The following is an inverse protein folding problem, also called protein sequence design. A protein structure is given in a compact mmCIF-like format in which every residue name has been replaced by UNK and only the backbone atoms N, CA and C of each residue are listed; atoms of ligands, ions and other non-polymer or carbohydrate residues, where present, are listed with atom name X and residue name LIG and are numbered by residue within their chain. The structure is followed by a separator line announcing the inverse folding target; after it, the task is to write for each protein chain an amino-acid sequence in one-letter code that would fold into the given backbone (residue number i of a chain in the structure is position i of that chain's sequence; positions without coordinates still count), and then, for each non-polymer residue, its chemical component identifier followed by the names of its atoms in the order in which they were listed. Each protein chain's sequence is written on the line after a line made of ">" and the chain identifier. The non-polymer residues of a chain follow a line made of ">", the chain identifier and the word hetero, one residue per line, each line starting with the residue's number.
data_IF_772519484408
#
_entry.id   IF_772519484408
#
_cell.length_a   1.000
_cell.length_b   1.000
_cell.length_c   1.000
_cell.angle_alpha   90.00
_cell.angle_beta   90.00
_cell.angle_gamma   90.00
#
_symmetry.space_group_name_H-M   'P 1'
#
loop_
_entity.id
_entity.type
_entity.pdbx_description
1 polymer ?
#
# COMPACT_ATOMS: atom_id res chain seq x y z
N UNK A 1 -12.74 -5.65 -10.13
CA UNK A 1 -12.28 -5.91 -11.26
C UNK A 1 -10.94 -5.14 -12.04
N UNK A 2 -10.05 -5.92 -12.63
CA UNK A 2 -9.24 -5.63 -13.06
C UNK A 2 -9.51 -4.00 -14.02
N UNK A 3 -8.62 -2.91 -13.71
CA UNK A 3 -9.29 -1.55 -14.26
C UNK A 3 -9.36 -1.57 -15.26
N UNK A 4 -10.14 -1.87 -15.65
CA UNK A 4 -10.30 -1.66 -17.23
C UNK A 4 -10.51 0.03 -17.36
N UNK A 5 -9.56 0.54 -18.65
CA UNK A 5 -9.45 1.79 -19.07
C UNK A 5 -9.67 2.08 -20.93
N UNK A 6 -10.13 2.78 -21.14
CA UNK A 6 -10.43 2.76 -22.57
C UNK A 6 -8.80 3.08 -23.32
N UNK A 7 -8.51 2.23 -24.42
CA UNK A 7 -7.42 2.31 -25.19
C UNK A 7 -6.77 3.92 -25.47
N UNK A 8 -7.71 4.56 -26.03
CA UNK A 8 -6.91 6.20 -26.14
C UNK A 8 -6.44 6.83 -24.66
N UNK A 9 -7.40 6.15 -23.46
CA UNK A 9 -6.68 6.80 -22.33
C UNK A 9 -5.31 6.06 -22.14
N UNK A 10 -5.38 4.61 -22.24
CA UNK A 10 -4.03 4.17 -22.40
C UNK A 10 -2.72 4.24 -22.80
N UNK A 11 -3.14 4.74 -24.06
CA UNK A 11 -2.24 5.11 -25.40
C UNK A 11 -1.82 6.58 -24.79
N UNK A 12 -2.47 7.87 -24.57
CA UNK A 12 -2.54 8.74 -23.91
C UNK A 12 -1.71 9.17 -22.56
N UNK A 13 -1.81 8.44 -21.35
CA UNK A 13 -1.13 8.02 -20.45
C UNK A 13 0.19 7.79 -20.35
N UNK A 14 0.72 6.97 -21.46
CA UNK A 14 1.62 6.55 -22.15
C UNK A 14 2.65 7.56 -23.30
N UNK A 15 1.64 8.71 -23.49
CA UNK A 15 2.55 9.52 -23.66
C UNK A 15 2.38 9.13 -24.87
N UNK A 16 2.07 8.18 -26.03
CA UNK A 16 2.55 7.98 -27.71
C UNK A 16 1.93 9.39 -28.24
N UNK A 17 0.86 10.22 -27.80
CA UNK A 17 0.71 11.29 -28.45
C UNK A 17 -0.51 12.00 -28.10
N UNK A 18 -0.95 13.07 -28.26
CA UNK A 18 -2.57 13.94 -27.92
C UNK A 18 -3.55 12.88 -28.23
N UNK A 19 -4.84 13.62 -27.66
CA UNK A 19 -6.22 12.79 -27.84
C UNK A 19 -6.43 12.21 -29.43
N UNK A 20 -6.16 13.44 -30.09
CA UNK A 20 -6.75 13.67 -31.30
C UNK A 20 -5.35 12.68 -32.22
N UNK A 21 -4.41 12.72 -32.07
CA UNK A 21 -3.11 12.11 -32.85
C UNK A 21 -3.43 10.19 -32.50
N UNK A 22 -3.83 9.86 -30.84
CA UNK A 22 -4.37 8.51 -30.88
C UNK A 22 -5.40 7.94 -31.61
N UNK A 23 -6.21 8.86 -31.51
CA UNK A 23 -7.37 8.50 -32.41
C UNK A 23 -7.29 8.45 -34.04
N UNK A 24 -6.48 9.29 -34.45
CA UNK A 24 -6.03 9.37 -35.71
C UNK A 24 -4.87 7.98 -35.81
N UNK A 25 -4.35 7.57 -35.55
CA UNK A 25 -3.39 6.49 -35.33
C UNK A 25 -4.18 5.45 -35.27
N UNK A 26 -5.05 4.93 -34.33
CA UNK A 26 -6.02 4.05 -34.46
C UNK A 26 -6.59 3.96 -35.96
N UNK A 27 -7.27 4.50 -35.85
CA UNK A 27 -8.29 5.05 -37.25
C UNK A 27 -7.35 4.40 -38.37
N UNK A 28 -5.90 5.01 -38.38
CA UNK A 28 -5.19 4.48 -39.60
C UNK A 28 -4.16 2.97 -39.27
N UNK A 29 -4.77 2.11 -38.10
CA UNK A 29 -4.27 1.06 -38.21
C UNK A 29 -2.99 0.87 -37.29
N UNK A 30 -2.37 1.79 -36.62
CA UNK A 30 -1.07 2.00 -36.34
C UNK A 30 -1.29 1.51 -34.86
N UNK A 31 -2.28 0.77 -34.21
CA UNK A 31 -2.35 0.28 -33.09
C UNK A 31 -3.12 -1.14 -33.21
N UNK A 32 -2.27 -2.17 -32.30
CA UNK A 32 -3.08 -3.91 -32.09
C UNK A 32 -3.42 -3.79 -30.44
N UNK A 33 -4.22 -4.67 -30.31
CA UNK A 33 -4.77 -4.77 -29.00
C UNK A 33 -4.54 -6.52 -29.06
N UNK A 34 -3.56 -7.61 -28.63
CA UNK A 34 -3.45 -8.72 -28.48
C UNK A 34 -3.58 -9.39 -29.93
N UNK A 35 -2.69 -8.75 -30.62
CA UNK A 35 -2.32 -9.02 -31.79
C UNK A 35 -3.07 -8.35 -33.55
N UNK A 36 -3.95 -7.81 -32.79
CA UNK A 36 -5.51 -8.21 -33.72
C UNK A 36 -5.50 -6.17 -33.91
N UNK A 37 -5.36 -5.75 -34.91
CA UNK A 37 -5.93 -4.39 -35.29
C UNK A 37 -6.93 -3.57 -34.83
N UNK A 38 -6.92 -2.38 -33.77
CA UNK A 38 -7.94 -1.68 -33.04
C UNK A 38 -8.41 -0.53 -33.58
N UNK A 39 -9.57 -0.51 -34.27
CA UNK A 39 -9.81 1.13 -34.72
C UNK A 39 -10.78 1.66 -34.22
N UNK A 40 -11.74 1.16 -33.16
CA UNK A 40 -12.00 1.70 -31.83
C UNK A 40 -10.99 2.32 -30.59
N UNK A 41 -10.97 4.04 -30.91
CA UNK A 41 -10.29 4.22 -29.32
C UNK A 41 -10.82 4.49 -28.13
N UNK A 42 -12.18 3.90 -27.83
CA UNK A 42 -12.93 3.91 -26.71
C UNK A 42 -12.94 2.39 -26.23
N UNK A 43 -11.86 1.55 -26.73
CA UNK A 43 -11.83 0.35 -26.36
C UNK A 43 -11.97 -0.12 -25.28
N UNK A 44 -12.40 -0.49 -24.21
CA UNK A 44 -12.36 -0.94 -22.83
C UNK A 44 -10.72 -2.11 -22.73
N UNK A 45 -9.56 -1.47 -22.82
CA UNK A 45 -8.31 -2.39 -22.06
C UNK A 45 -7.91 -2.78 -21.15
N UNK A 46 -7.41 -3.98 -20.43
CA UNK A 46 -6.87 -4.02 -19.17
C UNK A 46 -5.44 -4.06 -19.61
N UNK A 47 -4.62 -3.17 -18.68
CA UNK A 47 -3.24 -2.92 -18.43
C UNK A 47 -2.90 -4.03 -18.12
N UNK A 48 -2.90 -4.90 -17.50
CA UNK A 48 -1.96 -6.15 -16.73
C UNK A 48 -2.22 -7.22 -17.83
N UNK A 49 -3.00 -7.07 -18.50
CA UNK A 49 -3.49 -8.38 -19.42
C UNK A 49 -3.32 -8.80 -21.18
N UNK A 50 -3.91 -7.05 -20.93
CA UNK A 50 -3.93 -6.65 -22.73
C UNK A 50 -2.57 -6.55 -23.21
N UNK A 51 -1.95 -6.69 -24.09
CA UNK A 51 -0.41 -6.70 -25.18
C UNK A 51 -1.18 -5.69 -26.32
N UNK A 52 -0.71 -3.88 -25.97
CA UNK A 52 -0.93 -3.31 -26.93
C UNK A 52 0.26 -2.24 -27.22
N UNK A 53 0.11 -2.38 -28.54
CA UNK A 53 1.50 -2.12 -29.78
C UNK A 53 1.25 -1.02 -30.29
N UNK A 54 2.06 -0.14 -30.71
CA UNK A 54 2.19 1.90 -31.56
C UNK A 54 3.08 1.03 -32.77
N UNK A 55 2.40 0.98 -34.04
CA UNK A 55 3.38 0.81 -35.34
C UNK A 55 4.26 -0.78 -34.94
N UNK A 56 3.87 -1.17 -34.32
CA UNK A 56 4.62 -2.58 -33.91
C UNK A 56 5.21 -2.88 -32.91
N UNK A 57 5.45 -1.85 -31.91
CA UNK A 57 6.30 -1.81 -30.74
C UNK A 57 5.39 -1.65 -29.51
N UNK A 58 5.52 -2.52 -28.54
CA UNK A 58 4.76 -2.67 -27.26
C UNK A 58 5.25 -1.51 -26.39
N UNK A 59 3.55 -1.14 -26.26
CA UNK A 59 3.40 -0.14 -25.29
C UNK A 59 3.13 -0.53 -23.80
N UNK A 60 4.21 -0.72 -23.34
CA UNK A 60 4.08 -1.39 -21.57
C UNK A 60 3.39 0.00 -20.82
N UNK A 61 2.26 -0.38 -19.98
CA UNK A 61 1.52 0.67 -19.53
C UNK A 61 2.11 0.54 -17.71
N UNK A 62 2.83 1.95 -17.61
CA UNK A 62 3.44 2.04 -16.13
C UNK A 62 2.30 3.35 -15.21
N UNK A 63 1.72 2.37 -14.63
CA UNK A 63 0.23 3.55 -13.73
C UNK A 63 1.08 4.80 -12.96
N UNK A 64 2.50 3.87 -12.14
CA UNK A 64 2.63 4.61 -11.70
C UNK A 64 4.25 4.52 -11.70
N UNK A 65 5.01 6.06 -11.31
CA UNK A 65 6.64 5.91 -11.95
C UNK A 65 7.26 6.42 -10.50
N UNK A 66 8.89 5.90 -10.10
CA UNK A 66 9.34 6.46 -8.98
C UNK A 66 11.14 6.82 -9.46
N UNK A 67 11.05 7.90 -9.39
CA UNK A 67 12.51 8.13 -9.72
C UNK A 67 13.54 8.89 -8.29
N UNK A 68 14.61 8.15 -8.34
CA UNK A 68 15.72 9.13 -7.78
C UNK A 68 16.48 9.82 -8.24
N UNK A 69 16.38 11.79 -7.77
CA UNK A 69 16.61 12.75 -8.39
C UNK A 69 18.31 12.88 -7.46
N UNK A 70 19.37 12.88 -8.02
CA UNK A 70 20.51 13.84 -7.50
C UNK A 70 20.28 14.93 -7.46
N UNK A 71 19.35 15.76 -6.97
CA UNK A 71 19.27 17.20 -7.03
C UNK A 71 20.35 17.95 -6.66
N UNK A 72 20.53 19.04 -8.09
CA UNK A 72 22.29 19.73 -7.86
C UNK A 72 21.36 21.20 -7.24
N UNK A 73 22.41 22.00 -6.50
CA UNK A 73 22.15 23.43 -6.09
C UNK A 73 21.69 24.31 -7.13
N UNK A 74 21.16 25.35 -7.07
CA UNK A 74 20.32 26.44 -8.00
C UNK A 74 19.09 26.32 -8.74
N UNK A 75 18.45 25.20 -8.27
CA UNK A 75 17.26 24.44 -9.36
C UNK A 75 16.40 24.27 -7.80
N UNK A 76 15.11 24.80 -8.34
CA UNK A 76 14.17 24.45 -7.20
C UNK A 76 13.14 23.43 -7.04
N UNK A 77 12.90 22.98 -6.03
CA UNK A 77 11.93 22.11 -6.02
C UNK A 77 10.91 22.26 -5.63
N UNK A 78 10.28 22.32 -6.96
CA UNK A 78 8.72 22.51 -7.97
C UNK A 78 8.76 21.59 -8.94
N UNK A 79 7.05 21.62 -9.29
CA UNK A 79 6.91 20.97 -10.49
C UNK A 79 6.65 21.96 -11.56
N UNK A 80 6.71 22.87 -11.90
CA UNK A 80 6.71 24.03 -12.30
C UNK A 80 6.94 25.46 -12.01
N UNK A 81 7.95 26.12 -12.87
CA UNK A 81 8.04 27.79 -12.06
C UNK A 81 8.16 28.93 -14.03
N UNK A 82 7.57 30.06 -13.55
CA UNK A 82 7.77 30.95 -14.94
C UNK A 82 9.33 31.56 -15.09
N UNK A 83 10.28 31.67 -13.62
CA UNK A 83 12.11 32.15 -14.10
C UNK A 83 12.54 31.13 -13.72
N UNK A 84 12.72 30.28 -12.84
CA UNK A 84 13.54 29.22 -12.11
C UNK A 84 13.66 28.11 -12.99
N UNK A 85 14.51 27.46 -13.06
CA UNK A 85 14.98 26.17 -13.31
C UNK A 85 14.04 24.97 -12.20
N UNK A 86 13.24 24.35 -12.72
CA UNK A 86 12.69 23.49 -11.04
C UNK A 86 12.93 21.99 -11.35
N UNK A 87 13.31 20.97 -10.64
CA UNK A 87 13.72 19.84 -10.79
C UNK A 87 12.96 18.98 -11.58
N UNK A 88 11.94 19.17 -12.22
CA UNK A 88 11.29 18.59 -12.91
C UNK A 88 11.78 19.09 -14.48
N UNK A 89 12.55 19.98 -14.75
CA UNK A 89 13.41 20.31 -15.89
C UNK A 89 14.30 20.00 -16.10
N UNK A 90 14.84 18.94 -15.01
CA UNK A 90 16.35 17.98 -15.61
C UNK A 90 16.03 16.91 -15.83
N UNK A 91 14.23 16.78 -16.27
CA UNK A 91 13.73 14.86 -16.21
C UNK A 91 13.58 15.09 -17.67
N UNK A 92 13.84 13.89 -18.63
CA UNK A 92 12.78 13.54 -20.03
C UNK A 92 11.63 12.71 -20.00
N UNK A 93 11.48 12.99 -18.26
CA UNK A 93 10.29 12.13 -18.60
C UNK A 93 9.15 12.40 -19.14
N UNK A 94 7.67 12.28 -19.61
CA UNK A 94 6.87 12.91 -20.56
C UNK A 94 6.15 12.99 -20.04
N UNK A 95 5.56 12.52 -18.24
CA UNK A 95 4.36 12.64 -17.76
C UNK A 95 3.99 13.77 -17.08
N UNK A 96 3.49 14.15 -17.15
CA UNK A 96 2.99 15.97 -16.38
C UNK A 96 2.41 15.67 -15.00
N UNK A 97 2.18 14.41 -14.60
CA UNK A 97 1.42 14.00 -13.04
C UNK A 97 3.01 13.91 -12.39
N UNK A 98 3.69 14.21 -12.20
CA UNK A 98 4.71 13.42 -11.46
C UNK A 98 5.46 14.91 -10.85
N UNK A 99 5.83 14.99 -9.62
CA UNK A 99 5.57 15.75 -8.25
C UNK A 99 7.10 15.25 -7.54
N UNK A 100 7.66 16.47 -6.88
CA UNK A 100 8.41 15.81 -5.91
C UNK A 100 7.64 15.59 -4.73
N UNK A 101 8.44 14.68 -3.94
CA UNK A 101 8.07 13.86 -2.47
C UNK A 101 9.15 14.74 -1.62
N UNK A 102 8.31 16.03 -1.15
CA UNK A 102 9.22 16.80 -0.36
C UNK A 102 10.02 17.70 -0.79
N UNK A 103 10.73 18.54 -0.05
CA UNK A 103 11.23 19.54 -0.68
C UNK A 103 12.55 19.88 -0.28
N UNK A 104 13.83 20.11 -0.98
CA UNK A 104 15.24 20.84 -0.74
C UNK A 104 15.08 22.39 -1.19
N UNK A 105 15.97 22.54 -0.21
CA UNK A 105 15.86 24.62 -0.28
C UNK A 105 16.80 24.51 -2.12
N UNK A 106 16.68 25.39 -2.57
CA UNK A 106 17.58 25.61 -4.04
C UNK A 106 18.98 25.48 -3.77
N UNK A 107 19.89 25.97 -2.73
CA UNK A 107 20.83 25.21 -2.34
C UNK A 107 21.02 24.46 -1.60
N UNK A 108 20.43 23.43 -1.54
CA UNK A 108 20.37 22.13 -1.31
C UNK A 108 20.51 21.14 -2.46
N UNK A 109 21.57 20.21 -1.81
CA UNK A 109 21.90 19.02 -2.69
C UNK A 109 21.09 17.64 -2.53
N UNK A 110 21.26 16.49 -3.01
CA UNK A 110 21.42 15.18 -2.81
C UNK A 110 19.80 14.51 -2.88
N UNK A 111 19.87 13.55 -2.34
CA UNK A 111 18.39 12.63 -2.70
C UNK A 111 17.16 13.66 -2.65
N UNK A 112 16.11 13.41 -3.99
CA UNK A 112 15.11 13.77 -4.24
C UNK A 112 14.14 12.57 -4.77
N UNK A 113 13.55 11.83 -3.94
CA UNK A 113 12.21 11.18 -4.74
C UNK A 113 11.43 11.80 -5.45
N UNK A 114 10.73 11.49 -7.00
CA UNK A 114 9.63 12.27 -7.61
C UNK A 114 8.75 11.01 -8.25
N UNK A 115 8.02 11.20 -8.22
CA UNK A 115 6.63 10.13 -8.27
C UNK A 115 5.42 10.97 -8.42
N UNK A 116 4.07 9.91 -9.11
CA UNK A 116 2.86 10.37 -9.32
C UNK A 116 2.21 9.57 -8.26
N UNK A 117 3.15 8.72 -7.35
CA UNK A 117 1.89 8.14 -6.20
C UNK A 117 1.90 9.13 -5.14
N UNK A 118 0.58 9.68 -5.25
CA UNK A 118 0.49 10.56 -4.24
C UNK A 118 -0.12 10.05 -3.20
N UNK A 119 -0.23 8.33 -2.41
CA UNK A 119 -0.51 7.71 -1.34
C UNK A 119 1.09 7.44 -0.21
N UNK A 120 1.82 7.14 -1.71
CA UNK A 120 2.95 7.03 -0.79
C UNK A 120 3.32 8.52 -0.51
N UNK A 121 3.40 9.40 -1.24
CA UNK A 121 3.90 10.59 -0.87
C UNK A 121 3.76 11.37 0.35
N UNK A 122 2.09 11.48 0.57
CA UNK A 122 1.73 11.79 1.74
C UNK A 122 1.77 11.20 2.87
N UNK A 123 2.27 9.78 2.62
CA UNK A 123 2.90 8.95 3.90
C UNK A 123 4.38 9.26 4.24
N UNK A 124 4.84 9.44 3.07
CA UNK A 124 6.63 9.47 3.65
C UNK A 124 6.40 11.15 4.08
N UNK A 125 5.67 11.96 3.56
CA UNK A 125 5.92 13.20 4.22
C UNK A 125 5.27 13.56 5.66
N UNK A 126 3.96 12.82 6.50
CA UNK A 126 3.41 13.11 7.33
C UNK A 126 4.27 12.90 8.42
N UNK A 127 3.59 14.15 9.38
CA UNK A 127 4.76 14.52 10.74
C UNK A 127 4.41 13.42 11.55
N UNK A 128 3.43 12.23 11.23
CA UNK A 128 3.00 11.13 12.02
C UNK A 128 3.60 10.10 11.85
N UNK A 129 4.47 10.24 10.79
CA UNK A 129 4.83 8.64 10.15
C UNK A 129 6.51 9.15 10.57
N UNK A 130 7.21 9.95 11.11
CA UNK A 130 8.47 9.82 11.67
C UNK A 130 9.40 9.79 10.59
N UNK A 131 9.11 9.85 9.69
CA UNK A 131 10.33 9.26 8.27
C UNK A 131 11.80 9.87 8.62
N UNK A 132 12.58 8.91 9.28
CA UNK A 132 13.97 9.94 9.19
C UNK A 132 14.19 9.81 8.25
N UNK A 133 15.22 11.51 8.27
CA UNK A 133 15.92 11.50 6.78
C UNK A 133 17.43 12.29 7.21
N UNK A 134 18.32 11.68 6.84
CA UNK A 134 20.00 11.87 7.08
C UNK A 134 20.21 12.86 5.66
N UNK A 135 21.40 13.56 6.31
CA UNK A 135 21.73 14.64 5.51
C UNK A 135 23.56 14.60 6.10
N UNK A 136 23.98 15.12 4.89
CA UNK A 136 25.69 15.25 5.67
C UNK A 136 25.44 17.12 5.39
N UNK A 137 26.38 17.43 5.97
CA UNK A 137 26.42 18.96 6.18
C UNK A 137 28.24 19.53 6.35
N UNK A 138 28.04 20.87 5.68
CA UNK A 138 29.62 21.34 6.43
C UNK A 138 29.40 22.27 6.59
N UNK A 139 29.58 22.71 8.23
CA UNK A 139 29.43 23.79 9.07
C UNK A 139 30.45 24.42 9.42
N UNK A 140 30.05 25.80 9.95
CA UNK A 140 31.30 27.26 10.04
C UNK A 140 31.39 26.22 12.09
N UNK A 141 32.92 26.56 12.06
CA UNK A 141 33.42 26.49 13.37
C UNK A 141 33.59 24.96 13.42
N UNK A 142 34.25 24.68 14.59
CA UNK A 142 34.21 23.28 15.48
C UNK A 142 33.26 22.94 16.24
N UNK A 143 32.01 21.80 15.76
CA UNK A 143 30.80 21.58 16.53
C UNK A 143 31.57 19.90 17.65
N UNK A 144 31.33 20.65 18.81
CA UNK A 144 32.09 19.91 19.86
C UNK A 144 30.64 18.87 20.53
N UNK A 145 31.13 18.07 21.47
CA UNK A 145 29.96 17.00 21.97
C UNK A 145 29.04 18.16 22.98
N UNK A 146 28.54 19.09 23.11
CA UNK A 146 27.59 19.68 24.07
C UNK A 146 26.68 20.15 23.06
N UNK A 147 27.17 20.29 21.63
CA UNK A 147 25.92 20.66 20.35
C UNK A 147 24.88 19.38 19.97
N UNK A 148 26.09 18.32 20.04
CA UNK A 148 25.37 16.77 20.08
C UNK A 148 24.25 16.21 20.90
N UNK A 149 24.35 17.16 22.19
CA UNK A 149 23.69 16.55 23.66
C UNK A 149 22.46 17.21 23.38
N UNK A 150 22.61 19.19 22.88
CA UNK A 150 21.41 20.04 22.26
C UNK A 150 20.59 19.03 21.46
N UNK A 151 21.01 18.79 20.15
CA UNK A 151 19.93 18.53 19.04
C UNK A 151 19.68 16.90 19.80
N UNK A 152 19.95 15.85 20.29
CA UNK A 152 19.68 14.61 20.71
C UNK A 152 18.44 15.57 22.17
N UNK A 153 18.77 16.32 22.98
CA UNK A 153 17.41 16.51 23.82
C UNK A 153 15.92 17.53 23.10
N UNK A 154 16.45 17.86 21.65
CA UNK A 154 15.91 19.13 21.10
C UNK A 154 16.00 19.96 21.36
N UNK A 155 15.29 21.12 19.80
CA UNK A 155 16.38 22.54 19.86
C UNK A 155 14.69 23.19 19.84
N UNK A 156 14.64 24.50 20.30
CA UNK A 156 14.03 25.80 20.45
C UNK A 156 14.44 26.63 19.83
N UNK A 157 14.01 27.19 18.37
CA UNK A 157 14.84 28.17 17.56
C UNK A 157 14.30 29.66 17.72
N UNK A 158 14.85 30.27 16.99
CA UNK A 158 14.38 31.63 17.73
C UNK A 158 13.03 32.75 17.51
N UNK A 159 12.28 31.61 16.85
CA UNK A 159 10.73 32.03 16.45
C UNK A 159 10.06 31.34 17.71
N UNK A 160 10.50 30.80 18.19
CA UNK A 160 10.04 29.61 19.64
C UNK A 160 9.89 28.22 19.56
N UNK A 161 9.64 28.04 17.80
CA UNK A 161 9.38 26.44 17.54
C UNK A 161 10.13 25.60 17.98
N UNK A 162 9.33 24.70 18.71
CA UNK A 162 10.16 23.67 19.25
C UNK A 162 10.26 22.46 18.46
N UNK A 163 11.21 21.95 18.10
CA UNK A 163 11.86 20.88 17.26
C UNK A 163 12.54 19.54 18.15
N UNK A 164 11.65 18.35 17.46
CA UNK A 164 11.67 16.81 18.12
C UNK A 164 13.56 16.64 18.72
N UNK A 165 14.16 15.95 18.92
CA UNK A 165 15.06 15.45 18.89
C UNK A 165 16.28 15.08 17.58
N UNK A 166 17.11 15.33 17.40
CA UNK A 166 18.14 15.02 16.22
C UNK A 166 19.42 14.42 16.67
N UNK A 167 19.61 13.52 15.82
CA UNK A 167 21.03 12.29 16.01
C UNK A 167 21.88 13.33 15.16
N UNK A 168 23.23 13.66 15.58
CA UNK A 168 24.26 14.82 14.98
C UNK A 168 25.52 13.73 15.36
N UNK A 169 25.97 13.29 14.56
CA UNK A 169 27.70 12.49 14.37
C UNK A 169 28.32 14.00 13.80
N UNK A 170 29.55 13.79 14.57
CA UNK A 170 30.71 14.34 13.96
C UNK A 170 31.92 13.36 13.22
N UNK A 171 32.07 13.86 11.93
CA UNK A 171 32.78 13.43 11.16
C UNK A 171 33.70 13.71 11.06
N UNK A 172 34.33 14.87 11.20
CA UNK A 172 35.31 15.40 11.06
C UNK A 172 35.53 16.50 11.16
N UNK A 173 37.13 17.59 11.10
CA UNK A 173 36.89 19.30 11.06
C UNK A 173 38.36 19.24 10.44
N UNK A 174 38.04 19.94 9.69
CA UNK A 174 38.60 20.90 8.71
C UNK A 174 39.81 22.15 9.32
N UNK A 175 40.87 22.28 9.67
CA UNK A 175 41.62 23.54 10.15
C UNK A 175 41.35 24.71 9.19
N UNK A 176 41.89 23.98 8.09
CA UNK A 176 42.32 25.43 6.91
C UNK A 176 40.93 25.89 6.13
N UNK A 177 39.34 24.92 6.34
CA UNK A 177 38.39 25.95 6.39
C UNK A 177 37.86 26.46 7.34
N UNK A 178 38.09 26.05 8.64
CA UNK A 178 37.44 25.98 9.84
C UNK A 178 36.10 25.86 9.61
N UNK A 179 36.24 24.37 8.98
CA UNK A 179 34.63 23.66 9.29
C UNK A 179 34.31 22.09 9.44
N UNK A 180 33.43 21.63 10.19
CA UNK A 180 33.25 20.64 10.98
C UNK A 180 32.45 19.97 9.61
N UNK A 181 32.34 18.61 9.47
CA UNK A 181 31.97 17.94 8.62
C UNK A 181 30.57 17.31 9.34
N UNK A 182 29.48 16.80 9.47
CA UNK A 182 28.51 16.39 10.58
C UNK A 182 27.27 15.65 9.26
N UNK A 183 26.83 14.45 10.36
CA UNK A 183 26.09 13.98 9.62
C UNK A 183 24.88 14.04 10.87
N UNK A 184 23.66 14.33 9.64
CA UNK A 184 22.53 14.64 10.88
C UNK A 184 21.30 14.22 10.24
N UNK A 185 20.93 13.44 11.66
CA UNK A 185 18.85 12.70 11.43
C UNK A 185 17.95 13.42 11.85
N UNK A 186 17.22 13.44 10.96
CA UNK A 186 15.63 14.44 11.62
C UNK A 186 14.49 13.43 11.13
N UNK A 187 13.52 13.81 11.72
CA UNK A 187 12.46 12.89 11.86
C UNK A 187 11.26 13.71 10.81
N UNK A 188 11.40 15.60 11.08
CA UNK A 188 10.57 16.51 10.81
C UNK A 188 11.13 16.86 9.51
N UNK A 189 10.46 17.87 9.05
CA UNK A 189 10.89 18.39 7.84
C UNK A 189 10.22 19.90 7.82
N UNK A 190 10.76 20.85 8.58
CA UNK A 190 10.18 22.16 8.75
C UNK A 190 11.25 23.16 7.77
N UNK A 191 10.58 24.70 7.58
CA UNK A 191 11.52 25.15 7.25
C UNK A 191 12.35 25.67 7.20
N UNK A 192 13.47 25.64 6.76
CA UNK A 192 14.85 25.60 6.49
C UNK A 192 15.37 24.89 7.78
N UNK A 193 15.16 23.69 7.89
CA UNK A 193 15.08 23.18 9.23
C UNK A 193 16.50 22.92 9.75
N UNK A 194 17.51 22.50 9.61
CA UNK A 194 18.65 22.33 9.46
C UNK A 194 19.63 23.39 9.57
N UNK A 195 19.16 24.47 9.16
CA UNK A 195 19.86 25.80 9.07
C UNK A 195 19.78 26.55 10.51
N UNK A 196 18.22 26.33 10.28
CA UNK A 196 18.50 26.92 11.67
C UNK A 196 18.18 26.35 12.88
N UNK A 197 18.77 25.23 13.08
CA UNK A 197 19.11 24.67 14.21
C UNK A 197 20.28 24.65 14.26
N UNK A 198 21.49 24.88 13.56
CA UNK A 198 22.97 24.81 13.50
C UNK A 198 23.05 26.50 13.48
N UNK A 199 21.86 27.74 13.21
CA UNK A 199 21.89 29.03 13.88
C UNK A 199 21.47 29.25 15.11
N UNK A 200 21.07 28.47 15.88
CA UNK A 200 20.04 28.69 17.11
C UNK A 200 21.48 27.65 18.13
N UNK A 201 22.47 26.78 17.63
CA UNK A 201 23.88 26.78 18.60
C UNK A 201 24.94 27.69 18.10
N UNK A 202 24.68 28.64 17.38
CA UNK A 202 25.68 29.32 17.01
C UNK A 202 27.13 29.17 15.28
N UNK A 203 26.54 28.16 14.82
CA UNK A 203 26.85 27.77 14.28
C UNK A 203 26.11 27.95 12.29
N UNK A 204 27.27 28.07 11.15
CA UNK A 204 26.30 28.16 10.26
C UNK A 204 26.35 27.45 8.80
N UNK A 205 25.37 26.56 8.17
CA UNK A 205 25.49 25.65 7.55
C UNK A 205 26.28 26.12 5.80
N UNK A 206 27.04 25.73 5.50
CA UNK A 206 27.74 26.10 4.19
C UNK A 206 27.66 25.49 3.26
N UNK A 207 27.73 23.97 3.59
CA UNK A 207 26.87 23.23 2.97
C UNK A 207 25.90 22.04 3.16
N UNK A 208 25.18 21.89 2.24
CA UNK A 208 24.06 20.80 3.02
C UNK A 208 23.50 19.39 1.93
N UNK A 209 24.00 18.56 2.20
CA UNK A 209 22.83 17.08 1.09
C UNK A 209 22.30 16.41 1.59
N UNK A 210 21.10 15.63 1.18
CA UNK A 210 20.20 14.78 1.56
C UNK A 210 20.96 13.43 1.36
N UNK A 211 21.35 12.72 2.18
CA UNK A 211 21.71 11.07 1.74
C UNK A 211 20.63 10.54 1.51
N UNK A 212 19.95 10.43 2.80
CA UNK A 212 18.42 9.41 2.58
C UNK A 212 17.23 9.70 3.45
N UNK A 213 16.15 9.35 3.10
CA UNK A 213 14.76 9.82 3.43
C UNK A 213 13.92 8.33 3.18
N UNK A 214 13.86 7.96 5.04
CA UNK A 214 13.01 6.55 5.01
C UNK A 214 14.45 5.38 4.69
N UNK A 215 13.77 4.42 3.68
CA UNK A 215 14.75 3.05 3.48
C UNK A 215 15.07 3.37 1.82
N UNK A 216 15.41 4.96 1.87
CA UNK A 216 15.77 4.89 0.47
C UNK A 216 17.20 5.65 0.61
N UNK A 217 18.29 5.35 0.10
CA UNK A 217 19.62 6.35 -0.09
C UNK A 217 19.79 6.66 -1.27
N UNK A 218 20.88 7.79 -1.54
CA UNK A 218 21.20 7.98 -2.42
C UNK A 218 22.34 7.39 -3.20
N UNK A 219 22.04 7.26 -4.43
CA UNK A 219 23.17 6.15 -5.39
C UNK A 219 24.53 6.96 -5.43
N UNK A 220 25.22 6.06 -4.83
CA UNK A 220 27.06 6.85 -4.98
C UNK A 220 27.49 6.98 -6.21
N UNK A 221 26.82 6.51 -7.17
CA UNK A 221 26.94 6.36 -8.55
C UNK A 221 26.08 7.37 -9.75
N UNK A 222 25.18 8.17 -8.95
CA UNK A 222 24.21 8.82 -9.74
C UNK A 222 25.34 10.25 -9.40
N UNK A 223 25.62 10.86 -10.62
CA UNK A 223 25.54 12.07 -11.25
C UNK A 223 25.07 13.57 -10.44
N UNK A 224 25.23 14.78 -10.18
CA UNK A 224 24.72 15.67 -9.63
C UNK A 224 23.97 16.51 -10.96
N UNK A 225 22.11 16.43 -10.97
CA UNK A 225 21.52 16.29 -11.92
C UNK A 225 20.95 15.43 -12.50
N UNK A 226 21.73 13.95 -12.34
CA UNK A 226 20.88 12.57 -12.92
C UNK A 226 19.89 12.38 -12.07
N UNK A 227 19.08 11.40 -12.68
CA UNK A 227 18.35 11.02 -12.12
C UNK A 227 18.19 9.07 -12.77
N UNK A 228 17.53 8.29 -12.04
CA UNK A 228 17.21 6.80 -12.57
C UNK A 228 15.86 6.97 -11.78
N UNK A 229 14.84 5.60 -12.36
CA UNK A 229 14.42 5.18 -11.99
C UNK A 229 14.44 4.01 -10.81
N UNK A 230 13.45 3.90 -9.61
CA UNK A 230 13.74 3.01 -8.66
C UNK A 230 13.49 1.87 -8.91
N UNK A 231 14.63 0.94 -8.33
CA UNK A 231 14.62 -0.59 -8.56
C UNK A 231 13.33 -1.21 -7.70
N UNK A 232 12.89 -2.46 -8.00
CA UNK A 232 11.72 -3.01 -7.59
C UNK A 232 12.01 -2.96 -6.03
N UNK A 233 13.28 -3.36 -5.58
CA UNK A 233 13.38 -3.36 -4.52
C UNK A 233 13.34 -2.06 -3.36
N UNK A 234 13.80 -1.13 -4.20
CA UNK A 234 14.04 0.23 -3.59
C UNK A 234 12.49 0.77 -3.50
N UNK A 235 11.29 0.29 -4.83
CA UNK A 235 10.21 0.38 -4.20
C UNK A 235 9.31 -0.03 -3.01
N UNK A 236 9.51 -1.58 -3.28
CA UNK A 236 9.24 -2.38 -1.96
C UNK A 236 9.33 -1.88 -0.74
N UNK A 237 10.27 -1.49 -0.36
CA UNK A 237 11.15 -1.00 1.44
C UNK A 237 10.33 0.33 1.30
N UNK A 238 9.99 1.09 0.25
CA UNK A 238 9.24 2.31 0.48
C UNK A 238 7.91 2.13 0.92
N UNK A 239 7.10 1.35 0.27
CA UNK A 239 6.04 0.91 0.44
C UNK A 239 5.94 -0.21 1.71
N UNK A 240 6.77 -0.78 2.05
CA UNK A 240 6.77 -1.51 3.28
C UNK A 240 5.88 -3.21 2.98
N UNK A 241 5.28 -4.15 3.82
CA UNK A 241 4.83 -4.99 3.92
C UNK A 241 3.32 -5.06 4.63
N UNK A 242 3.35 -5.70 3.84
CA UNK A 242 1.40 -5.90 4.90
C UNK A 242 0.79 -7.07 5.25
N UNK A 243 -0.09 -7.54 5.96
CA UNK A 243 -1.04 -8.54 6.26
C UNK A 243 -2.43 -8.32 6.24
N UNK A 244 -2.79 -9.08 5.03
CA UNK A 244 -4.03 -8.77 4.93
C UNK A 244 -4.53 -10.81 5.16
N UNK A 245 -5.88 -10.47 5.98
CA UNK A 245 -6.37 -11.41 7.03
C UNK A 245 -7.89 -11.49 6.17
N UNK A 246 -8.57 -13.02 6.09
CA UNK A 246 -9.61 -13.01 6.22
C UNK A 246 -10.13 -12.89 7.87
N UNK A 247 -11.48 -12.69 7.75
CA UNK A 247 -12.04 -12.80 9.18
C UNK A 247 -12.59 -14.02 9.91
N UNK A 248 -13.29 -14.59 8.95
CA UNK A 248 -14.06 -15.83 10.08
C UNK A 248 -13.73 -17.03 9.72
N UNK A 249 -13.24 -17.83 10.75
CA UNK A 249 -11.66 -18.62 11.05
C UNK A 249 -10.63 -18.74 10.49
N UNK A 250 -10.07 -16.89 10.38
CA UNK A 250 -9.01 -17.10 10.19
C UNK A 250 -8.80 -16.24 11.59
N UNK A 251 -9.08 -15.03 11.80
CA UNK A 251 -8.87 -14.32 13.31
C UNK A 251 -10.01 -14.42 14.29
N UNK A 252 -11.06 -14.78 13.85
CA UNK A 252 -11.71 -15.21 14.52
C UNK A 252 -12.71 -16.39 14.95
N UNK A 253 -12.93 -16.65 15.56
CA UNK A 253 -13.51 -18.61 15.22
C UNK A 253 -15.13 -18.33 15.70
N UNK A 254 -15.01 -18.42 14.76
CA UNK A 254 -17.02 -18.28 14.16
C UNK A 254 -17.46 -18.92 12.86
N UNK A 255 -16.92 -19.73 12.04
CA UNK A 255 -17.33 -20.45 11.19
C UNK A 255 -18.50 -21.20 11.67
N UNK A 256 -18.44 -22.01 12.77
CA UNK A 256 -19.42 -23.13 13.11
C UNK A 256 -20.66 -22.60 13.52
N UNK A 257 -21.16 -20.92 13.45
CA UNK A 257 -22.04 -20.42 13.40
C UNK A 257 -23.46 -20.50 12.22
N UNK A 258 -22.48 -20.84 11.11
CA UNK A 258 -23.23 -20.32 9.49
C UNK A 258 -24.09 -21.52 9.60
N UNK A 259 -23.45 -22.87 9.52
CA UNK A 259 -24.89 -23.82 8.85
C UNK A 259 -26.33 -23.53 10.22
N UNK A 260 -25.77 -23.21 11.42
CA UNK A 260 -27.20 -22.97 12.47
C UNK A 260 -27.75 -21.62 11.73
N UNK A 261 -27.69 -20.80 11.55
CA UNK A 261 -27.95 -19.67 10.55
C UNK A 261 -28.63 -20.21 8.45
N UNK A 262 -28.34 -20.97 8.39
CA UNK A 262 -28.61 -21.70 7.02
C UNK A 262 -29.72 -22.78 7.51
N UNK A 263 -29.68 -22.98 8.25
CA UNK A 263 -30.83 -24.32 8.73
C UNK A 263 -31.91 -23.62 9.23
N UNK A 264 -32.29 -22.24 10.52
CA UNK A 264 -32.80 -21.45 10.70
C UNK A 264 -33.45 -21.13 9.39
N UNK A 265 -32.92 -19.87 8.71
CA UNK A 265 -32.83 -19.37 7.79
C UNK A 265 -33.94 -20.58 6.64
N UNK A 266 -33.31 -21.08 5.83
CA UNK A 266 -33.93 -22.16 5.16
C UNK A 266 -34.97 -22.68 5.78
N UNK A 267 -35.39 -23.56 7.45
CA UNK A 267 -35.86 -23.63 8.16
C UNK A 267 -37.21 -22.90 7.59
N UNK A 268 -37.70 -21.88 7.45
CA UNK A 268 -38.02 -20.46 7.70
C UNK A 268 -39.77 -20.96 6.04
N UNK A 269 -38.47 -21.18 4.98
CA UNK A 269 -39.11 -21.16 3.75
C UNK A 269 -39.47 -23.00 3.31
N UNK A 270 -39.26 -23.89 4.47
CA UNK A 270 -39.41 -25.23 4.53
C UNK A 270 -38.64 -25.50 3.86
N UNK A 271 -36.89 -25.89 4.13
CA UNK A 271 -36.52 -25.99 3.25
C UNK A 271 -34.94 -26.87 4.39
N UNK A 272 -34.37 -28.11 4.14
CA UNK A 272 -33.31 -28.23 4.86
C UNK A 272 -32.20 -28.05 4.18
N UNK A 273 -31.12 -28.18 5.02
CA UNK A 273 -29.37 -27.66 4.63
C UNK A 273 -29.21 -28.49 3.73
N UNK A 274 -28.71 -28.84 2.75
CA UNK A 274 -28.81 -29.74 1.45
C UNK A 274 -27.10 -29.72 1.84
N UNK A 275 -26.47 -30.82 1.83
CA UNK A 275 -25.09 -31.88 2.28
C UNK A 275 -24.29 -31.26 1.40
N UNK A 276 -24.58 -30.63 -0.16
CA UNK A 276 -23.24 -29.51 -0.99
C UNK A 276 -23.26 -28.01 -0.62
N UNK A 277 -24.33 -27.48 0.27
CA UNK A 277 -24.60 -26.24 0.78
C UNK A 277 -22.77 -25.36 0.16
N UNK A 278 -22.85 -25.78 1.84
CA UNK A 278 -21.12 -24.90 2.28
C UNK A 278 -19.96 -25.07 1.31
N UNK A 279 -20.18 -25.93 0.60
CA UNK A 279 -18.68 -26.32 -0.20
C UNK A 279 -19.08 -25.88 -1.69
N UNK A 280 -20.55 -25.48 -1.71
CA UNK A 280 -21.02 -24.69 -3.17
C UNK A 280 -20.83 -23.18 -2.79
N UNK A 281 -21.23 -22.58 -1.79
CA UNK A 281 -21.11 -21.35 -1.21
C UNK A 281 -19.62 -20.67 -0.67
N UNK A 282 -18.41 -21.68 -0.74
CA UNK A 282 -17.57 -21.66 -0.29
C UNK A 282 -16.82 -20.13 -1.35
N UNK A 283 -16.05 -19.26 -0.79
CA UNK A 283 -15.36 -18.02 -1.53
C UNK A 283 -16.17 -17.03 -1.90
N UNK A 284 -17.94 -17.84 -2.24
CA UNK A 284 -18.67 -16.24 -2.37
C UNK A 284 -18.81 -15.58 -1.96
N UNK A 285 -19.15 -13.99 -2.28
CA UNK A 285 -19.22 -12.81 -1.63
C UNK A 285 -20.87 -13.58 -0.74
N UNK A 286 -20.86 -12.54 0.21
CA UNK A 286 -22.43 -12.43 1.03
C UNK A 286 -24.16 -11.87 -0.11
N UNK A 287 -23.39 -11.74 -1.42
CA UNK A 287 -24.22 -10.84 -2.21
C UNK A 287 -24.42 -12.10 -2.98
N UNK A 288 -23.46 -12.76 -3.87
CA UNK A 288 -23.44 -14.13 -4.68
C UNK A 288 -23.84 -14.78 -3.94
N UNK A 289 -24.33 -15.29 -2.49
CA UNK A 289 -24.74 -16.21 -1.32
C UNK A 289 -26.07 -16.11 -1.78
N UNK A 290 -26.68 -14.97 -1.59
CA UNK A 290 -27.91 -14.88 -1.48
C UNK A 290 -28.55 -14.74 -3.21
N UNK A 291 -28.19 -14.48 -3.93
CA UNK A 291 -28.49 -15.32 -5.38
C UNK A 291 -28.84 -16.22 -5.70
N UNK A 292 -27.34 -16.75 -5.11
CA UNK A 292 -27.52 -18.60 -5.25
C UNK A 292 -28.96 -19.22 -4.37
N UNK A 293 -28.66 -18.71 -2.91
CA UNK A 293 -30.43 -19.31 -2.48
C UNK A 293 -31.39 -18.70 -2.90
N UNK A 294 -31.42 -17.50 -3.47
CA UNK A 294 -32.92 -16.94 -4.25
C UNK A 294 -33.19 -17.78 -5.18
N UNK A 295 -31.97 -18.42 -6.64
CA UNK A 295 -31.62 -19.06 -7.48
C UNK A 295 -32.26 -20.57 -6.68
N UNK A 296 -31.73 -20.81 -5.82
CA UNK A 296 -31.29 -22.68 -5.65
C UNK A 296 -33.06 -23.03 -4.93
N UNK A 297 -33.18 -22.39 -3.94
CA UNK A 297 -34.24 -22.44 -3.10
C UNK A 297 -35.89 -21.58 -3.59
N UNK A 298 -35.60 -20.88 -4.39
CA UNK A 298 -36.75 -20.09 -5.40
C UNK A 298 -37.62 -19.28 -4.34
N UNK A 299 -36.15 -18.39 -3.38
CA UNK A 299 -36.51 -17.86 -1.87
C UNK A 299 -37.37 -16.72 -2.47
N UNK A 300 -38.97 -16.06 -2.13
CA UNK A 300 -39.49 -15.15 -2.31
C UNK A 300 -38.82 -13.50 -2.10
N UNK A 301 -38.44 -13.36 -0.94
CA UNK A 301 -37.71 -12.39 -0.60
C UNK A 301 -36.45 -11.66 -1.39
N UNK A 302 -36.37 -10.23 -1.93
CA UNK A 302 -35.80 -9.74 -2.29
C UNK A 302 -34.23 -9.65 -1.90
N UNK A 303 -32.91 -9.75 -2.49
CA UNK A 303 -31.59 -9.61 -1.81
C UNK A 303 -31.37 -9.30 -0.75
N UNK A 304 -31.68 -8.32 -0.91
CA UNK A 304 -31.13 -7.36 0.14
C UNK A 304 -32.44 -7.87 1.90
N UNK A 305 -33.27 -7.96 1.91
CA UNK A 305 -34.03 -8.70 3.01
C UNK A 305 -33.13 -10.39 3.40
N UNK A 306 -33.38 -10.80 2.57
CA UNK A 306 -32.10 -11.96 2.60
C UNK A 306 -31.05 -11.45 3.55
N UNK A 307 -30.20 -10.85 2.92
CA UNK A 307 -29.12 -10.30 3.60
C UNK A 307 -29.33 -9.36 5.03
N UNK A 308 -30.41 -8.69 5.33
CA UNK A 308 -30.38 -8.04 6.39
C UNK A 308 -31.19 -9.20 7.59
N UNK A 309 -31.91 -10.53 6.72
CA UNK A 309 -32.41 -11.36 7.80
C UNK A 309 -30.71 -12.18 8.55
N UNK A 310 -30.22 -12.47 7.32
CA UNK A 310 -28.82 -13.09 7.87
C UNK A 310 -28.30 -12.34 8.59
N UNK A 311 -27.85 -10.84 9.09
CA UNK A 311 -26.85 -10.06 9.42
C UNK A 311 -28.04 -9.86 11.13
N UNK A 312 -29.07 -9.81 10.90
CA UNK A 312 -29.97 -9.94 12.23
C UNK A 312 -29.82 -10.97 13.46
N UNK A 313 -29.85 -12.39 12.20
CA UNK A 313 -29.70 -13.76 13.06
C UNK A 313 -28.10 -13.62 13.60
N UNK A 314 -27.32 -13.32 12.59
CA UNK A 314 -25.48 -13.36 13.01
C UNK A 314 -24.88 -12.32 14.22
N UNK A 315 -26.02 -11.04 14.04
CA UNK A 315 -25.52 -10.05 14.99
C UNK A 315 -24.95 -9.98 16.24
N UNK A 316 -25.78 -11.25 16.83
CA UNK A 316 -25.75 -10.87 18.58
C UNK A 316 -24.50 -11.94 18.69
N UNK A 317 -23.89 -12.37 17.79
CA UNK A 317 -22.57 -13.49 17.80
C UNK A 317 -21.31 -12.31 17.97
N UNK A 318 -21.30 -11.66 16.44
CA UNK A 318 -20.31 -10.78 16.12
C UNK A 318 -20.28 -9.80 17.56
N UNK A 319 -21.52 -8.95 17.68
CA UNK A 319 -21.17 -7.96 18.39
C UNK A 319 -20.79 -8.05 19.83
N UNK A 320 -20.86 -9.48 20.29
CA UNK A 320 -20.67 -10.01 21.49
C UNK A 320 -20.37 -11.22 21.77
N UNK A 321 -20.35 -11.89 21.56
CA UNK A 321 -19.57 -13.56 21.82
C UNK A 321 -18.42 -13.57 20.73
N UNK A 322 -18.57 -13.34 19.57
CA UNK A 322 -16.86 -13.17 19.16
C UNK A 322 -15.56 -13.65 19.53
N UNK A 323 -14.83 -14.76 19.25
CA UNK A 323 -13.62 -14.73 20.31
C UNK A 323 -12.28 -14.66 18.80
N UNK A 324 -11.26 -14.01 19.19
CA UNK A 324 -10.02 -14.00 18.41
C UNK A 324 -9.32 -15.64 18.80
N UNK A 325 -8.59 -16.10 17.51
CA UNK A 325 -7.69 -16.70 17.72
C UNK A 325 -6.63 -16.78 18.41
N UNK A 326 -5.86 -17.98 19.22
CA UNK A 326 -4.90 -18.02 19.76
C UNK A 326 -3.74 -17.27 19.14
N UNK A 327 -3.08 -16.01 19.86
CA UNK A 327 -1.76 -15.45 19.54
C UNK A 327 -2.63 -13.86 18.23
N UNK A 328 -4.02 -14.13 17.77
CA UNK A 328 -4.19 -13.04 17.00
C UNK A 328 -3.87 -11.54 17.62
N UNK A 329 -4.12 -11.21 18.66
CA UNK A 329 -3.92 -9.88 19.48
C UNK A 329 -2.37 -9.75 19.27
N UNK A 330 -1.85 -10.22 19.67
CA UNK A 330 -0.19 -10.60 19.67
C UNK A 330 0.30 -10.22 19.04
N UNK A 331 0.00 -10.93 17.49
CA UNK A 331 0.23 -11.08 15.97
C UNK A 331 0.18 -9.36 15.24
N UNK A 332 -1.27 -8.59 15.77
CA UNK A 332 -1.66 -7.40 15.69
C UNK A 332 -0.79 -6.41 15.72
N UNK A 333 -0.59 -6.70 17.48
CA UNK A 333 0.31 -5.65 17.56
C UNK A 333 1.66 -5.13 17.56
N UNK A 334 2.46 -6.81 17.06
CA UNK A 334 3.64 -6.54 16.88
C UNK A 334 3.63 -6.26 15.47
N UNK A 335 3.07 -6.51 14.71
CA UNK A 335 3.00 -6.65 13.02
C UNK A 335 2.90 -4.02 13.13
N UNK A 336 2.00 -3.92 13.80
CA UNK A 336 1.98 -2.03 14.15
C UNK A 336 3.65 -1.90 14.61
N UNK A 337 4.20 -2.86 15.74
CA UNK A 337 5.31 -2.05 15.76
C UNK A 337 6.13 -1.62 15.18
N UNK A 338 6.35 -3.15 13.87
CA UNK A 338 7.48 -3.26 12.84
C UNK A 338 6.61 -2.24 11.74
N UNK A 339 5.71 -1.59 12.06
CA UNK A 339 5.25 -0.63 10.84
C UNK A 339 4.42 -1.71 9.53
N UNK A 340 4.19 -2.65 9.82
CA UNK A 340 3.40 -3.36 8.84
C UNK A 340 1.81 -2.54 8.45
N UNK A 341 1.47 -3.12 7.55
CA UNK A 341 0.08 -2.64 7.25
C UNK A 341 -0.61 -4.02 7.29
N UNK A 342 -2.36 -3.57 7.75
CA UNK A 342 -3.62 -4.43 8.43
C UNK A 342 -4.08 -4.24 7.55
N UNK A 343 -4.88 -5.11 6.62
CA UNK A 343 -6.06 -5.19 5.79
C UNK A 343 -7.16 -6.49 6.57
N UNK A 344 -8.27 -6.04 6.30
CA UNK A 344 -9.46 -7.25 6.14
C UNK A 344 -9.84 -7.34 5.11
N UNK A 345 -9.83 -8.61 4.38
CA UNK A 345 -11.06 -8.89 3.57
C UNK A 345 -11.36 -10.26 3.39
N UNK A 346 -12.91 -9.96 3.92
CA UNK A 346 -13.88 -10.75 4.22
C UNK A 346 -14.96 -11.57 3.10
N UNK A 347 -15.15 -12.27 2.72
CA UNK A 347 -16.60 -12.97 2.24
C UNK A 347 -17.98 -12.01 2.96
N UNK A 348 -17.86 -12.06 3.94
CA UNK A 348 -18.96 -11.56 5.04
C UNK A 348 -19.36 -10.19 5.10
N UNK A 349 -20.09 -9.86 5.40
CA UNK A 349 -20.93 -8.20 5.14
C UNK A 349 -20.19 -7.32 6.70
N UNK A 350 -20.29 -5.93 5.73
CA UNK A 350 -19.67 -4.95 6.48
C UNK A 350 -20.05 -4.37 7.76
N UNK A 351 -21.18 -4.92 8.18
CA UNK A 351 -22.11 -4.75 9.41
C UNK A 351 -21.54 -5.59 10.35
N UNK A 352 -21.29 -6.85 10.31
CA UNK A 352 -21.25 -8.44 10.99
C UNK A 352 -19.31 -8.04 11.18
N UNK A 353 -18.67 -7.62 10.26
CA UNK A 353 -17.15 -7.58 10.30
C UNK A 353 -16.80 -6.41 11.44
N UNK A 354 -17.17 -4.94 11.39
CA UNK A 354 -17.07 -4.17 11.98
C UNK A 354 -17.64 -4.28 13.49
N UNK A 355 -18.32 -5.14 13.24
CA UNK A 355 -19.41 -5.41 14.44
C UNK A 355 -18.13 -6.05 16.00
N UNK A 356 -17.82 -7.29 15.20
CA UNK A 356 -16.73 -8.16 15.51
C UNK A 356 -15.63 -7.47 15.92
N UNK A 357 -15.47 -6.91 15.18
CA UNK A 357 -13.79 -5.96 15.33
C UNK A 357 -13.97 -4.76 16.36
N UNK A 358 -14.78 -4.15 16.72
CA UNK A 358 -15.26 -3.78 17.88
C UNK A 358 -15.00 -3.81 19.08
N UNK A 359 -16.31 -4.82 19.23
CA UNK A 359 -16.39 -5.50 20.10
C UNK A 359 -15.05 -6.21 20.61
N UNK A 360 -13.92 -7.03 19.89
CA UNK A 360 -12.45 -7.72 20.08
C UNK A 360 -11.60 -6.26 20.21
N UNK A 361 -11.93 -4.97 20.59
CA UNK A 361 -11.15 -3.59 20.40
C UNK A 361 -9.97 -3.91 19.63
N UNK A 362 -10.38 -4.49 18.26
CA UNK A 362 -9.39 -4.71 17.26
C UNK A 362 -9.35 -3.48 16.18
N UNK A 363 -10.59 -2.86 15.62
CA UNK A 363 -11.11 -2.29 14.84
C UNK A 363 -9.97 -1.01 14.64
N UNK A 364 -9.48 -0.57 15.29
CA UNK A 364 -8.63 0.62 14.95
C UNK A 364 -6.88 -0.09 14.61
N UNK A 365 -6.66 -1.37 14.58
CA UNK A 365 -5.34 -1.69 14.08
C UNK A 365 -5.36 -1.76 12.56
N UNK A 366 -6.87 -1.81 12.02
CA UNK A 366 -6.76 -2.56 10.36
C UNK A 366 -6.45 -0.73 9.47
N UNK A 367 -5.44 -0.51 9.00
CA UNK A 367 -5.53 0.30 8.07
C UNK A 367 -6.51 0.13 7.09
N UNK A 368 -6.98 -0.82 6.69
CA UNK A 368 -8.33 -0.84 5.82
C UNK A 368 -9.52 -2.38 5.95
N UNK A 369 -10.86 -2.25 5.63
CA UNK A 369 -11.31 -3.19 5.76
C UNK A 369 -12.33 -3.14 4.78
N UNK A 370 -12.15 -4.28 4.24
CA UNK A 370 -12.88 -4.65 3.50
C UNK A 370 -13.85 -6.28 2.81
N UNK A 371 -14.74 -5.57 2.01
CA UNK A 371 -15.94 -6.80 1.79
C UNK A 371 -15.83 -7.58 0.50
N UNK A 372 -16.05 -8.63 0.50
CA UNK A 372 -16.00 -9.06 -1.28
C UNK A 372 -17.10 -8.44 -2.02
N UNK A 373 -18.41 -7.68 -1.24
CA UNK A 373 -19.54 -6.85 -1.95
C UNK A 373 -18.49 -5.56 -2.14
N UNK A 374 -17.51 -5.04 -1.84
CA UNK A 374 -16.84 -4.38 -2.14
C UNK A 374 -16.06 -4.37 -3.55
N UNK A 375 -16.17 -5.41 -4.01
CA UNK A 375 -15.31 -5.84 -5.65
C UNK A 375 -16.09 -6.35 -6.22
N UNK A 376 -15.81 -7.03 -7.31
CA UNK A 376 -16.39 -7.32 -8.77
C UNK A 376 -17.06 -8.82 -8.22
N UNK A 377 -16.02 -9.51 -7.49
CA UNK A 377 -16.44 -11.37 -7.54
C UNK A 377 -15.71 -11.46 -6.58
N UNK A 378 -16.44 -12.66 -5.69
CA UNK A 378 -16.20 -12.97 -4.27
C UNK A 378 -14.73 -14.05 -4.81
N UNK A 379 -14.35 -14.75 -3.94
CA UNK A 379 -13.40 -15.50 -3.73
C UNK A 379 -13.31 -16.78 -4.62
N UNK A 380 -12.81 -17.12 -5.61
CA UNK A 380 -11.02 -17.17 -5.54
C UNK A 380 -10.51 -16.01 -6.27
N UNK A 381 -11.47 -14.97 -6.64
CA UNK A 381 -11.20 -14.12 -7.50
C UNK A 381 -10.17 -13.22 -6.47
N UNK A 382 -8.95 -13.43 -6.85
CA UNK A 382 -8.11 -11.84 -6.41
C UNK A 382 -8.56 -10.61 -5.92
N UNK A 383 -9.35 -10.32 -6.48
CA UNK A 383 -10.39 -8.86 -6.11
C UNK A 383 -10.44 -8.03 -4.70
N UNK A 384 -10.30 -8.67 -4.18
CA UNK A 384 -10.62 -8.62 -2.66
C UNK A 384 -9.00 -8.16 -1.99
N UNK A 385 -8.11 -9.01 -2.11
CA UNK A 385 -6.97 -9.25 -2.01
C UNK A 385 -6.04 -8.00 -2.71
N UNK A 386 -6.31 -7.72 -3.74
CA UNK A 386 -5.48 -6.83 -4.90
C UNK A 386 -5.70 -5.43 -4.49
N UNK A 387 -7.45 -4.96 -4.22
CA UNK A 387 -8.02 -4.11 -3.49
C UNK A 387 -7.32 -3.58 -2.17
N UNK A 388 -7.54 -4.24 -1.57
CA UNK A 388 -6.45 -4.74 -0.10
C UNK A 388 -5.17 -3.87 0.05
N UNK A 389 -4.54 -4.95 -0.83
CA UNK A 389 -3.16 -4.14 -1.04
C UNK A 389 -2.80 -2.90 -1.80
N UNK A 390 -3.92 -2.29 -3.09
CA UNK A 390 -4.20 -0.46 -3.35
C UNK A 390 -4.09 0.04 -1.89
N UNK A 391 -4.94 -0.25 -1.62
CA UNK A 391 -5.59 1.05 -0.36
C UNK A 391 -4.57 0.98 0.49
N UNK A 392 -3.76 0.05 1.29
CA UNK A 392 -2.80 -0.12 1.59
C UNK A 392 -0.97 0.38 1.61
N UNK A 393 -1.45 0.59 -0.10
CA UNK A 393 -0.41 1.15 -0.78
C UNK A 393 1.17 0.48 -0.67
N UNK A 394 1.02 -0.98 -0.52
CA UNK A 394 1.80 -2.19 -0.92
C UNK A 394 1.42 -2.93 -1.82
N UNK A 395 2.83 -3.86 -2.78
CA UNK A 395 2.48 -4.27 -3.57
C UNK A 395 2.02 -5.87 -3.41
N UNK A 396 1.13 -6.25 -4.30
CA UNK A 396 0.98 -7.69 -3.87
C UNK A 396 2.25 -8.42 -3.64
N UNK A 397 3.05 -8.61 -3.96
CA UNK A 397 4.48 -9.47 -3.93
C UNK A 397 4.75 -9.18 -2.43
N UNK A 398 4.33 -8.01 -1.41
CA UNK A 398 5.01 -8.08 -0.11
C UNK A 398 3.95 -7.97 0.80
N UNK A 399 2.81 -8.38 0.07
CA UNK A 399 1.83 -8.84 0.81
C UNK A 399 1.77 -10.54 1.39
N UNK A 400 1.07 -10.83 2.66
CA UNK A 400 1.38 -12.24 2.98
C UNK A 400 -0.54 -11.98 3.81
N UNK A 401 -0.95 -13.24 3.11
CA UNK A 401 -2.41 -13.29 3.18
C UNK A 401 -2.75 -14.66 3.95
N UNK A 402 -3.38 -14.13 5.27
CA UNK A 402 -3.70 -15.42 5.64
C UNK A 402 -5.35 -15.78 5.64
N UNK A 403 -5.67 -17.16 5.47
CA UNK A 403 -6.94 -17.65 5.15
C UNK A 403 -6.89 -19.31 5.30
N UNK A 404 -7.76 -19.36 5.70
CA UNK A 404 -8.39 -20.73 6.72
C UNK A 404 -9.13 -21.94 5.35
N UNK A 405 -9.95 -21.05 4.64
CA UNK A 405 -10.26 -22.10 3.70
C UNK A 405 -9.55 -22.63 1.96
N UNK A 406 -9.46 -23.14 1.58
CA UNK A 406 -9.21 -23.39 -0.18
C UNK A 406 -8.76 -22.48 -1.04
N UNK A 407 -10.54 -22.18 -1.04
CA UNK A 407 -10.62 -21.29 -2.18
C UNK A 407 -9.99 -19.44 -1.87
N UNK A 408 -10.26 -19.39 -0.30
CA UNK A 408 -9.26 -18.42 0.10
C UNK A 408 -8.23 -18.08 -0.73
N UNK A 409 -6.90 -19.06 0.19
CA UNK A 409 -5.79 -19.29 -0.22
C UNK A 409 -5.41 -19.37 -1.79
N UNK A 410 -6.95 -19.66 -2.99
CA UNK A 410 -6.18 -19.66 -4.05
C UNK A 410 -6.87 -18.36 -4.86
N UNK A 411 -7.42 -17.01 -3.81
CA UNK A 411 -7.88 -15.55 -3.90
C UNK A 411 -6.29 -14.48 -3.78
N UNK A 412 -5.61 -15.31 -2.62
CA UNK A 412 -3.97 -14.98 -2.55
C UNK A 412 -3.14 -15.48 -3.54
N UNK A 413 -3.11 -16.73 -3.59
CA UNK A 413 -2.13 -17.15 -5.22
C UNK A 413 -2.36 -16.29 -6.19
N UNK A 414 -4.03 -16.61 -6.38
CA UNK A 414 -4.05 -15.38 -7.87
C UNK A 414 -4.19 -14.19 -7.87
N UNK A 415 -3.39 -13.36 -6.87
CA UNK A 415 -3.04 -12.37 -6.20
C UNK A 415 -1.53 -11.65 -5.90
N UNK A 416 -0.98 -12.95 -6.52
CA UNK A 416 0.67 -13.01 -6.85
C UNK A 416 1.34 -12.66 -5.01
N UNK A 417 0.16 -13.05 -4.07
CA UNK A 417 0.73 -12.53 -2.46
C UNK A 417 1.01 -13.89 -1.89
N UNK A 418 1.99 -13.73 -0.86
CA UNK A 418 2.49 -14.91 -0.03
C UNK A 418 1.10 -15.33 0.93
N UNK A 419 0.99 -16.35 0.75
CA UNK A 419 -0.22 -17.01 1.26
C UNK A 419 -0.08 -17.99 2.44
N UNK A 420 -0.20 -18.18 3.41
CA UNK A 420 -1.17 -18.37 5.16
C UNK A 420 -1.73 -19.31 5.18
N UNK A 421 -1.83 -20.54 5.66
CA UNK A 421 -2.51 -21.47 5.06
C UNK A 421 -3.53 -21.09 7.15
N UNK A 422 -4.28 -20.97 7.89
CA UNK A 422 -4.40 -20.84 9.04
C UNK A 422 -5.61 -22.00 9.54
N UNK A 423 -5.22 -22.74 10.47
CA UNK A 423 -5.73 -24.12 11.03
C UNK A 423 -7.29 -23.44 11.72
N UNK A 424 -8.49 -24.31 11.37
CA UNK A 424 -9.94 -23.77 11.78
C UNK A 424 -9.94 -25.94 12.30
N UNK A 425 -11.00 -25.80 12.91
CA UNK A 425 -11.46 -27.11 13.64
C UNK A 425 -12.73 -27.54 12.95
N UNK A 426 -13.40 -26.45 12.02
CA UNK A 426 -14.32 -26.46 11.26
C UNK A 426 -13.80 -27.07 9.76
N UNK A 427 -12.74 -26.73 9.15
CA UNK A 427 -12.01 -26.94 8.13
C UNK A 427 -10.70 -27.83 8.45
N UNK A 428 -10.81 -28.54 9.13
CA UNK A 428 -9.76 -29.89 9.40
C UNK A 428 -9.68 -30.64 8.27
N UNK A 429 -10.91 -30.99 7.67
CA UNK A 429 -11.26 -32.27 6.49
C UNK A 429 -10.21 -31.63 5.50
N UNK A 430 -10.15 -30.55 5.30
CA UNK A 430 -9.10 -29.87 4.61
C UNK A 430 -8.21 -29.02 4.63
N UNK A 431 -7.38 -29.37 5.75
CA UNK A 431 -6.68 -28.65 6.01
C UNK A 431 -4.79 -29.34 5.59
N UNK A 432 -5.20 -30.81 5.13
CA UNK A 432 -3.79 -31.44 3.81
C UNK A 432 -4.30 -30.30 2.59
N UNK A 433 -4.91 -30.32 2.60
CA UNK A 433 -5.07 -29.60 1.49
C UNK A 433 -4.57 -28.15 0.82
N UNK A 434 -5.08 -27.43 2.32
CA UNK A 434 -4.46 -25.69 2.31
C UNK A 434 -2.99 -25.98 2.86
N UNK A 435 -2.42 -26.84 3.41
CA UNK A 435 -1.13 -26.78 3.70
C UNK A 435 0.00 -26.95 2.31
N UNK A 436 -1.07 -27.81 1.39
CA UNK A 436 -0.41 -28.19 -0.24
C UNK A 436 -0.08 -27.24 -0.56
N UNK A 437 -1.51 -26.04 -0.49
CA UNK A 437 -1.60 -25.04 -1.62
C UNK A 437 -0.92 -23.80 -0.83
N UNK A 438 -0.66 -23.53 0.16
CA UNK A 438 -0.33 -22.37 0.75
C UNK A 438 0.90 -22.31 1.23
N UNK A 439 1.99 -21.31 1.23
CA UNK A 439 3.26 -20.91 1.02
C UNK A 439 3.76 -21.20 2.81
N UNK A 440 2.87 -21.06 3.69
CA UNK A 440 2.96 -21.15 4.82
C UNK A 440 1.89 -21.56 5.44
N UNK A 441 1.66 -22.60 6.52
CA UNK A 441 0.72 -23.12 7.41
C UNK A 441 0.97 -22.50 8.90
N UNK A 442 -0.04 -22.43 9.73
CA UNK A 442 0.03 -22.24 10.91
C UNK A 442 -1.30 -23.21 11.78
N UNK A 443 -0.98 -23.79 13.21
CA UNK A 443 -2.08 -24.09 13.36
C UNK A 443 -2.91 -22.42 14.70
N UNK A 444 -1.73 -21.76 15.14
CA UNK A 444 -2.27 -20.44 15.30
C UNK A 444 -1.94 -19.29 15.24
N UNK A 445 -1.67 -18.38 15.27
CA UNK A 445 -0.50 -17.03 15.39
C UNK A 445 0.70 -16.91 16.44
N UNK A 446 0.75 -18.14 17.38
CA UNK A 446 2.20 -18.34 18.06
C UNK A 446 3.13 -18.39 17.31
N UNK A 447 2.72 -19.87 16.43
CA UNK A 447 3.62 -19.87 15.49
C UNK A 447 4.29 -18.96 14.07
N UNK A 448 3.40 -18.23 14.14
CA UNK A 448 3.50 -17.16 13.46
C UNK A 448 5.33 -16.06 13.92
N UNK A 449 6.28 -15.67 13.44
CA UNK A 449 6.86 -15.08 13.59
C UNK A 449 7.05 -14.10 12.12
N UNK A 450 6.80 -12.73 12.34
CA UNK A 450 6.88 -11.40 11.37
C UNK A 450 8.43 -11.58 10.71
N UNK A 451 8.18 -11.74 9.31
CA UNK A 451 9.56 -12.18 8.43
C UNK A 451 10.12 -10.95 7.58
#
# INVERSE_FOLDING_TARGET
>A
MEKQMRLDKYLGEMQIGTRSQIKEAIKKNRVTVNGIVERESGRKVFPSSDIICYDGKEVNYVAVEYYMLHKPAGVITATEDKREKTVLDLMESKRKDLFPVGRLDKDTEGLLLITNDGDLAHRLLSPKRHVAKVYEARVAGKIGEEVVQKFAAGLILGDGTALKPAELDIVSYCDETEESLVRITIVEGKFHQIKRMFLAVGSEVRYLKRLSMGSLKLDENLALGEYRALTGEEISRLQGQALLFDLDGTLIDSMWIWPAIDEEYLGHYGYTVPEDLQTTIEGMSFTETAYYFKERFQIPDSIEQMKQEWNAMAFEFYAHRAALKPGALDLLITAKKNHFKLGIATSNSRELAEAALKNLGIYDYFDVILTSCDVCAGKPAPDVYLEAAKRVCVVPENCYVFEDVPLGIQAGINAGMTTVAVYDSWTDSVWEEKKAMADFAIRDFMEWSIR
#
